data_IF_365665154224
#
_entry.id   IF_365665154224
#
_cell.length_a   1.000
_cell.length_b   1.000
_cell.length_c   1.000
_cell.angle_alpha   90.00
_cell.angle_beta   90.00
_cell.angle_gamma   90.00
#
_symmetry.space_group_name_H-M   'P 1'
#
loop_
_entity.id
_entity.type
_entity.pdbx_description
1 polymer ?
#
# COMPACT_ATOMS: atom_id res chain seq x y z
N UNK A 1 -2.40 -20.18 14.57
CA UNK A 1 -3.52 -19.30 13.91
C UNK A 1 -3.14 -18.84 12.73
N UNK A 2 -3.43 -19.18 11.70
CA UNK A 2 -3.11 -18.41 10.61
C UNK A 2 -3.08 -17.45 10.13
N UNK A 3 -2.81 -16.88 8.99
CA UNK A 3 -2.79 -15.23 8.86
C UNK A 3 -4.38 -15.01 8.60
N UNK A 4 -4.90 -15.45 7.75
CA UNK A 4 -6.20 -15.59 7.26
C UNK A 4 -7.28 -15.21 8.43
N UNK A 5 -6.90 -16.33 9.50
CA UNK A 5 -7.71 -16.49 10.49
C UNK A 5 -7.63 -15.46 11.89
N UNK A 6 -6.60 -14.66 11.76
CA UNK A 6 -6.21 -13.75 12.87
C UNK A 6 -6.72 -12.46 12.35
N UNK A 7 -6.45 -12.16 10.70
CA UNK A 7 -7.54 -11.08 9.88
C UNK A 7 -9.39 -11.36 10.38
N UNK A 8 -9.53 -12.73 10.24
CA UNK A 8 -11.10 -12.61 10.20
C UNK A 8 -11.76 -12.62 12.04
N UNK A 9 -10.59 -12.20 12.89
CA UNK A 9 -10.93 -12.32 14.34
C UNK A 9 -11.26 -10.21 14.48
N UNK A 10 -10.85 -10.12 13.62
CA UNK A 10 -10.72 -7.99 13.77
C UNK A 10 -12.13 -7.45 13.39
N UNK A 11 -12.38 -6.32 14.31
CA UNK A 11 -13.36 -5.65 13.39
C UNK A 11 -13.99 -5.63 11.69
N UNK A 12 -15.00 -5.60 11.64
CA UNK A 12 -15.96 -5.77 10.26
C UNK A 12 -15.15 -4.63 9.49
N UNK A 13 -15.05 -3.26 10.00
CA UNK A 13 -14.21 -2.29 9.11
C UNK A 13 -13.24 -2.37 8.96
N UNK A 14 -12.41 -3.07 9.79
CA UNK A 14 -10.82 -4.10 8.62
C UNK A 14 -11.14 -4.28 7.39
N UNK A 15 -12.13 -5.42 7.42
CA UNK A 15 -12.28 -6.42 6.40
C UNK A 15 -12.47 -5.17 4.88
N UNK A 16 -13.60 -4.07 5.04
CA UNK A 16 -13.85 -3.46 4.21
C UNK A 16 -12.22 -2.55 4.38
N UNK A 17 -12.09 -1.98 4.57
CA UNK A 17 -10.36 -1.27 4.88
C UNK A 17 -9.64 -2.28 3.84
N UNK A 18 -9.33 -3.79 4.04
CA UNK A 18 -8.78 -4.32 3.05
C UNK A 18 -8.56 -4.83 1.96
N UNK A 19 -10.49 -4.43 1.80
CA UNK A 19 -10.75 -4.99 0.01
C UNK A 19 -10.30 -3.55 -0.52
N UNK A 20 -10.50 -2.28 0.25
CA UNK A 20 -10.44 -1.32 -0.02
C UNK A 20 -8.80 -1.20 -0.74
N UNK A 21 -8.22 -1.63 0.06
CA UNK A 21 -6.54 -1.68 0.11
C UNK A 21 -6.56 -2.09 -1.46
N UNK A 22 -6.86 -3.31 -1.87
CA UNK A 22 -6.59 -4.31 -2.87
C UNK A 22 -7.02 -3.57 -4.11
N UNK A 23 -8.31 -2.90 -4.24
CA UNK A 23 -8.83 -2.20 -5.35
C UNK A 23 -8.13 -0.74 -5.36
N UNK A 24 -7.56 0.32 -4.48
CA UNK A 24 -7.38 1.45 -4.19
C UNK A 24 -5.80 1.44 -3.85
N UNK A 25 -4.57 0.52 -4.27
CA UNK A 25 -3.95 0.66 -3.85
C UNK A 25 -2.62 -0.68 -5.03
N UNK A 26 -3.37 -2.07 -4.61
CA UNK A 26 -3.09 -2.92 -5.24
C UNK A 26 -3.01 -3.22 -6.66
N UNK A 27 -4.37 -2.80 -7.40
CA UNK A 27 -5.18 -3.28 -7.94
C UNK A 27 -4.71 -1.92 -9.31
N UNK A 28 -4.44 -0.90 -8.97
CA UNK A 28 -4.89 0.50 -9.96
C UNK A 28 -3.22 0.38 -10.60
N UNK A 29 -1.25 0.05 -10.52
CA UNK A 29 -0.72 0.10 -10.47
C UNK A 29 -0.85 -0.91 -12.23
N UNK A 30 -1.14 -1.97 -11.88
CA UNK A 30 -1.67 -2.67 -13.09
C UNK A 30 -2.47 -2.16 -14.36
N UNK A 31 -3.66 -0.94 -13.78
CA UNK A 31 -4.09 -0.16 -14.84
C UNK A 31 -3.22 0.50 -15.35
N UNK A 32 -2.41 1.37 -14.48
CA UNK A 32 -1.04 2.21 -14.90
C UNK A 32 -0.16 1.75 -16.01
N UNK A 33 -0.22 0.39 -16.12
CA UNK A 33 0.37 0.17 -17.11
C UNK A 33 0.33 0.50 -18.28
N UNK A 34 -0.59 0.58 -18.75
CA UNK A 34 -1.32 1.21 -20.49
C UNK A 34 -0.70 2.16 -20.79
N UNK A 35 -0.03 3.22 -19.75
CA UNK A 35 -0.24 4.59 -20.24
C UNK A 35 1.39 4.56 -20.19
N UNK A 36 2.30 4.36 -21.18
CA UNK A 36 4.02 4.64 -21.37
C UNK A 36 4.11 5.28 -20.26
N UNK A 37 3.70 6.78 -20.37
CA UNK A 37 4.23 7.87 -18.90
C UNK A 37 3.71 7.51 -17.73
N UNK A 38 3.20 6.66 -17.18
CA UNK A 38 2.90 5.80 -15.37
C UNK A 38 3.83 4.42 -15.49
N UNK A 39 4.07 3.67 -16.76
CA UNK A 39 4.92 2.33 -17.01
C UNK A 39 6.08 2.25 -15.11
N UNK A 40 7.27 3.15 -15.25
CA UNK A 40 7.75 3.31 -14.28
C UNK A 40 7.28 3.18 -13.05
N UNK A 41 6.18 4.17 -12.76
CA UNK A 41 5.33 4.75 -11.50
C UNK A 41 4.53 2.86 -11.27
N UNK A 42 4.20 2.34 -12.14
CA UNK A 42 3.56 1.46 -12.15
C UNK A 42 4.15 0.33 -11.08
N UNK A 43 4.98 0.36 -11.96
CA UNK A 43 6.42 -0.93 -12.01
C UNK A 43 7.24 -0.86 -10.05
N UNK A 44 7.48 0.43 -10.02
CA UNK A 44 8.21 0.37 -8.85
C UNK A 44 6.47 0.08 -7.59
N UNK A 45 5.64 0.55 -7.87
CA UNK A 45 4.18 0.67 -6.94
C UNK A 45 3.96 -0.99 -7.08
N UNK A 46 4.50 -1.72 -8.16
CA UNK A 46 4.00 -3.28 -7.77
C UNK A 46 5.09 -3.66 -7.32
N UNK A 47 6.19 -3.04 -7.25
CA UNK A 47 7.26 -4.00 -6.63
C UNK A 47 7.63 -3.59 -4.84
N UNK A 48 7.24 -2.55 -4.62
CA UNK A 48 6.46 -1.68 -3.41
C UNK A 48 5.74 -2.42 -2.71
N UNK A 49 4.94 -3.03 -3.38
CA UNK A 49 3.46 -3.26 -2.48
C UNK A 49 3.56 -4.58 -2.23
N UNK A 50 4.26 -5.76 -3.38
CA UNK A 50 4.39 -7.15 -2.94
C UNK A 50 5.88 -7.40 -1.98
N UNK A 51 6.81 -6.55 -1.92
CA UNK A 51 7.59 -6.22 -1.20
C UNK A 51 6.70 -5.97 0.42
N UNK A 52 6.33 -5.04 0.35
CA UNK A 52 5.47 -4.45 1.71
C UNK A 52 4.44 -5.92 2.31
N UNK A 53 3.58 -6.37 1.21
CA UNK A 53 2.94 -7.59 1.46
C UNK A 53 3.45 -9.00 1.94
N UNK A 54 5.07 -9.06 1.03
CA UNK A 54 5.85 -10.41 1.75
C UNK A 54 6.12 -10.03 2.96
N UNK A 55 6.72 -8.71 3.59
CA UNK A 55 7.14 -8.53 5.04
C UNK A 55 6.26 -8.74 5.87
N UNK A 56 5.08 -8.28 5.80
CA UNK A 56 4.04 -8.61 6.52
C UNK A 56 3.97 -10.03 7.18
N UNK A 57 3.42 -11.01 5.93
CA UNK A 57 3.49 -12.58 6.30
C UNK A 57 4.82 -12.84 6.81
N UNK A 58 5.89 -12.27 6.49
CA UNK A 58 7.57 -12.70 6.98
C UNK A 58 7.41 -12.42 8.62
N UNK A 59 7.12 -10.95 9.12
CA UNK A 59 7.30 -10.87 10.06
C UNK A 59 5.72 -11.65 11.05
N UNK A 60 4.66 -11.81 10.39
CA UNK A 60 3.59 -12.64 11.37
C UNK A 60 4.04 -14.31 11.51
N UNK A 61 5.09 -14.72 10.16
CA UNK A 61 5.56 -15.75 10.85
C UNK A 61 6.36 -15.93 11.87
N UNK A 62 7.18 -14.52 11.93
CA UNK A 62 7.99 -15.01 13.22
C UNK A 62 7.67 -14.41 14.49
N UNK A 63 6.66 -13.98 14.56
CA UNK A 63 5.88 -13.09 15.54
C UNK A 63 4.43 -13.11 15.91
N UNK A 64 3.85 -13.65 15.50
CA UNK A 64 2.55 -13.88 15.38
C UNK A 64 1.82 -12.01 15.00
N UNK A 65 0.41 -12.35 15.54
CA UNK A 65 -0.10 -11.22 14.86
C UNK A 65 0.22 -10.37 16.15
N UNK A 66 0.84 -9.35 15.79
CA UNK A 66 1.99 -8.08 16.54
C UNK A 66 1.47 -6.96 15.56
N UNK A 67 1.23 -5.94 16.44
CA UNK A 67 1.91 -4.02 15.81
C UNK A 67 2.90 -4.07 15.33
N UNK A 68 3.96 -4.33 15.22
CA UNK A 68 5.06 -4.53 14.77
C UNK A 68 5.24 -4.75 13.17
N UNK A 69 4.22 -5.83 12.60
CA UNK A 69 3.74 -5.69 11.24
C UNK A 69 3.92 -4.61 10.48
N UNK A 70 3.10 -3.47 11.11
CA UNK A 70 3.09 -2.37 10.06
C UNK A 70 4.31 -1.36 9.70
N UNK A 71 5.78 -2.20 10.33
CA UNK A 71 6.90 -1.39 10.23
C UNK A 71 7.10 -1.96 8.74
N UNK A 72 6.65 -2.52 8.06
CA UNK A 72 7.53 -3.06 6.69
C UNK A 72 6.51 -2.02 5.63
N UNK A 73 4.94 -1.64 5.94
CA UNK A 73 4.63 -0.76 5.55
C UNK A 73 5.34 0.81 5.74
N UNK A 74 5.69 0.91 7.06
CA UNK A 74 6.40 2.35 7.26
C UNK A 74 7.82 2.65 6.55
N UNK A 75 8.91 1.31 6.31
CA UNK A 75 9.75 0.67 5.25
C UNK A 75 9.57 1.42 3.77
N UNK A 76 8.43 0.28 3.67
CA UNK A 76 8.22 0.71 1.91
C UNK A 76 7.39 1.49 1.26
N UNK A 77 6.43 1.81 1.51
CA UNK A 77 5.27 2.77 1.41
C UNK A 77 5.88 4.20 1.96
N UNK A 78 6.36 4.68 2.73
CA UNK A 78 6.50 5.98 2.93
C UNK A 78 7.73 6.56 1.90
N UNK A 79 8.72 5.65 1.13
CA UNK A 79 9.43 6.14 0.07
C UNK A 79 8.34 6.51 -1.17
N UNK A 80 7.58 5.04 -0.99
CA UNK A 80 6.80 5.08 -2.20
C UNK A 80 5.56 6.67 -2.01
N UNK A 81 5.37 6.68 -1.06
CA UNK A 81 4.31 7.52 -1.51
C UNK A 81 4.81 8.99 -1.49
N UNK A 82 6.37 9.66 -1.04
CA UNK A 82 6.95 10.35 -1.70
C UNK A 82 7.63 10.59 -2.98
N UNK A 83 7.31 9.26 -3.43
CA UNK A 83 7.63 9.07 -4.82
C UNK A 83 6.29 9.64 -5.80
N UNK A 84 5.04 8.77 -5.40
CA UNK A 84 3.72 8.97 -5.89
C UNK A 84 3.30 10.12 -5.91
N UNK A 85 3.72 10.94 -4.85
CA UNK A 85 3.51 12.57 -4.78
C UNK A 85 4.58 13.03 -5.58
N UNK A 86 5.73 12.96 -5.71
CA UNK A 86 6.49 13.76 -7.07
C UNK A 86 5.95 13.48 -8.76
N UNK A 87 5.19 11.90 -8.64
CA UNK A 87 4.76 11.53 -9.74
C UNK A 87 3.73 12.22 -10.06
N UNK A 88 2.32 12.62 -9.22
CA UNK A 88 1.50 13.59 -9.38
C UNK A 88 1.84 15.33 -9.80
N UNK A 89 2.52 15.48 -9.00
CA UNK A 89 3.21 16.65 -9.78
C UNK A 89 3.85 16.65 -11.53
N UNK A 90 3.77 15.52 -11.68
CA UNK A 90 5.07 15.84 -13.05
C UNK A 90 3.63 16.29 -14.05
N UNK A 91 4.63 17.14 -14.97
CA UNK A 91 3.36 17.89 -15.82
C UNK A 91 3.13 17.48 -16.92
N UNK A 92 4.01 16.32 -17.78
CA UNK A 92 3.54 15.11 -18.34
C UNK A 92 2.39 14.16 -18.40
N UNK A 93 2.47 13.95 -16.83
CA UNK A 93 1.27 13.00 -16.47
C UNK A 93 -0.05 12.74 -16.85
N UNK A 94 -0.39 12.05 -17.70
CA UNK A 94 -1.85 12.21 -18.25
C UNK A 94 -3.17 12.15 -17.28
N UNK A 95 -3.93 13.07 -17.59
CA UNK A 95 -5.38 13.13 -16.49
C UNK A 95 -5.55 11.98 -15.55
N UNK A 96 -5.94 10.79 -16.10
CA UNK A 96 -6.21 9.30 -15.82
C UNK A 96 -5.24 8.89 -15.08
N UNK A 97 -4.14 8.54 -14.93
CA UNK A 97 -3.18 8.72 -14.34
C UNK A 97 -2.44 8.97 -13.11
N UNK A 98 -2.86 10.08 -13.60
CA UNK A 98 -2.61 11.19 -12.40
C UNK A 98 -4.05 11.12 -10.88
N UNK A 99 -5.20 10.92 -11.62
CA UNK A 99 -6.30 10.36 -10.54
C UNK A 99 -5.65 9.46 -9.99
N UNK A 100 -5.61 8.06 -10.71
CA UNK A 100 -5.00 6.50 -10.41
C UNK A 100 -3.93 6.88 -9.04
N UNK A 101 -2.99 7.48 -9.77
CA UNK A 101 -1.75 7.56 -8.83
C UNK A 101 -2.16 9.03 -7.37
N UNK A 102 -2.90 9.78 -7.64
CA UNK A 102 -3.78 10.07 -6.13
C UNK A 102 -4.51 9.36 -5.32
N UNK A 103 -5.86 8.68 -5.72
CA UNK A 103 -6.18 7.49 -4.86
C UNK A 103 -5.41 6.44 -4.14
N UNK A 104 -4.04 6.21 -4.96
CA UNK A 104 -3.58 5.07 -4.17
C UNK A 104 -2.54 5.94 -3.05
N UNK A 105 -1.77 7.64 -3.38
CA UNK A 105 -1.31 8.28 -2.56
C UNK A 105 -1.82 8.42 -1.47
N UNK A 106 -3.33 8.55 -1.49
CA UNK A 106 -4.11 9.05 -0.66
C UNK A 106 -4.90 7.93 0.38
N UNK A 107 -5.07 6.67 -0.19
CA UNK A 107 -5.36 5.35 0.64
C UNK A 107 -3.70 4.92 1.26
N UNK A 108 -2.76 5.05 0.68
CA UNK A 108 -1.23 4.62 1.14
C UNK A 108 -1.16 6.06 2.64
N UNK A 109 -1.18 7.04 2.63
CA UNK A 109 -1.40 7.96 3.72
C UNK A 109 -2.45 7.51 4.59
N UNK A 110 -3.64 7.44 4.19
CA UNK A 110 -3.77 6.78 5.88
C UNK A 110 -3.61 5.69 6.44
N UNK A 111 -3.24 4.75 5.39
CA UNK A 111 -2.43 3.34 6.08
C UNK A 111 -2.01 3.44 6.99
N UNK A 112 -0.34 4.16 6.03
CA UNK A 112 0.53 4.67 7.16
C UNK A 112 0.43 5.58 8.33
N UNK A 113 -0.98 6.20 8.11
CA UNK A 113 -1.48 6.46 9.61
C UNK A 113 -1.23 5.82 10.92
N UNK A 114 -1.92 4.94 10.42
CA UNK A 114 -2.45 3.51 10.99
C UNK A 114 -0.92 3.06 11.82
N UNK A 115 -0.02 2.70 10.42
CA UNK A 115 0.95 1.69 10.81
C UNK A 115 1.90 2.45 11.52
N UNK A 116 2.16 3.84 11.78
CA UNK A 116 2.65 4.70 12.68
C UNK A 116 2.47 4.63 14.14
N UNK A 117 0.59 4.78 14.03
CA UNK A 117 0.50 4.70 15.55
C UNK A 117 0.57 2.94 16.20
N UNK A 118 0.97 2.00 15.22
CA UNK A 118 0.78 0.98 15.41
C UNK A 118 2.36 0.18 16.21
N UNK A 119 3.09 0.99 15.45
CA UNK A 119 4.77 0.92 15.53
C UNK A 119 5.16 1.62 16.72
N UNK A 120 4.79 2.79 17.08
CA UNK A 120 4.47 3.48 18.36
C UNK A 120 4.13 3.26 19.47
N UNK A 121 3.24 2.19 19.38
CA UNK A 121 2.49 2.04 20.94
C UNK A 121 2.11 0.51 20.69
#
# INVERSE_FOLDING_TARGET
MTFEQAIATQPVWIFWWLNWMLVGVFAPPLVLLIWRQSRMAAVISIIANVAAGLGVVWIFNQLGYVKLMGITHVLLWTPLAIYLFKQIKRPDMPKWPRLIIGVMFATIMVSLAFDYVDVLR
#
